data_IF_133764792525
#
_entry.id   IF_133764792525
#
_cell.length_a   1.000
_cell.length_b   1.000
_cell.length_c   1.000
_cell.angle_alpha   90.00
_cell.angle_beta   90.00
_cell.angle_gamma   90.00
#
_symmetry.space_group_name_H-M   'P 1'
#
loop_
_entity.id
_entity.type
_entity.pdbx_description
1 polymer ?
#
# COMPACT_ATOMS: atom_id res chain seq x y z
N UNK A 1 20.47 0.10 -0.69
CA UNK A 1 21.34 0.48 0.52
C UNK A 1 22.20 1.50 0.21
N UNK A 2 23.22 1.48 -0.77
CA UNK A 2 24.84 1.70 -1.34
C UNK A 2 24.51 3.20 -1.19
N UNK A 3 23.93 4.32 -1.02
CA UNK A 3 24.02 5.48 -1.83
C UNK A 3 23.47 6.29 -0.37
N UNK A 4 22.77 5.98 0.37
CA UNK A 4 22.45 6.77 1.55
C UNK A 4 23.23 5.92 3.04
N UNK A 5 23.79 7.00 3.43
CA UNK A 5 25.40 6.74 4.12
C UNK A 5 25.19 7.25 5.93
N UNK A 6 23.90 7.73 5.89
CA UNK A 6 23.71 8.10 7.06
C UNK A 6 22.79 7.55 7.81
N UNK A 7 22.67 6.93 9.16
CA UNK A 7 22.44 6.31 10.17
C UNK A 7 21.57 6.01 10.43
N UNK A 8 20.52 7.02 10.75
CA UNK A 8 18.99 6.88 10.67
C UNK A 8 18.52 6.97 10.16
N UNK A 9 18.72 7.49 8.80
CA UNK A 9 18.15 6.87 7.78
C UNK A 9 18.08 5.08 6.77
N UNK A 10 19.33 4.66 7.60
CA UNK A 10 19.77 3.23 7.33
C UNK A 10 18.90 2.61 8.07
N UNK A 11 18.60 2.77 9.60
CA UNK A 11 17.61 2.84 10.35
C UNK A 11 16.22 2.49 10.27
N UNK A 12 15.87 3.82 9.61
CA UNK A 12 14.91 3.52 9.08
C UNK A 12 14.23 2.56 7.16
N UNK A 13 14.86 2.58 6.81
CA UNK A 13 15.34 1.77 5.75
C UNK A 13 15.66 0.05 6.35
N UNK A 14 15.80 -0.26 7.35
CA UNK A 14 16.05 -1.57 7.87
C UNK A 14 14.85 -2.02 8.25
N UNK A 15 13.54 -0.73 9.16
CA UNK A 15 12.39 -1.21 9.06
C UNK A 15 11.62 -1.23 8.14
N UNK A 16 12.01 -0.67 7.14
CA UNK A 16 10.90 -0.26 5.86
C UNK A 16 11.33 -2.29 5.81
N UNK A 17 12.31 -2.16 5.26
CA UNK A 17 12.67 -3.89 4.53
C UNK A 17 11.91 -4.90 5.66
N UNK A 18 11.69 -4.95 6.75
CA UNK A 18 11.03 -5.89 7.88
C UNK A 18 9.86 -5.68 7.63
N UNK A 19 9.19 -4.80 7.67
CA UNK A 19 7.65 -4.68 7.39
C UNK A 19 7.36 -4.38 5.84
N UNK A 20 8.01 -4.73 4.82
CA UNK A 20 7.48 -5.06 3.28
C UNK A 20 8.04 -6.85 3.32
N UNK A 21 8.65 -7.62 4.00
CA UNK A 21 8.51 -9.10 3.91
C UNK A 21 7.02 -9.53 4.91
N UNK A 22 6.74 -8.66 5.76
CA UNK A 22 5.68 -8.74 6.58
C UNK A 22 4.58 -8.37 5.31
N UNK A 23 4.25 -7.30 4.29
CA UNK A 23 3.18 -7.33 3.86
C UNK A 23 3.36 -8.13 2.38
N UNK A 24 4.46 -8.74 2.38
CA UNK A 24 4.57 -10.01 1.19
C UNK A 24 3.98 -11.42 1.54
N UNK A 25 4.24 -11.43 2.87
CA UNK A 25 3.13 -12.73 3.73
C UNK A 25 1.76 -12.63 3.92
N UNK A 26 1.62 -10.92 3.81
CA UNK A 26 0.21 -10.98 3.91
C UNK A 26 -0.37 -11.30 2.49
N UNK A 27 0.01 -10.66 1.68
CA UNK A 27 -0.75 -10.97 0.41
C UNK A 27 -0.46 -12.19 -0.62
N UNK A 28 0.50 -13.07 0.39
CA UNK A 28 0.93 -14.33 -0.19
C UNK A 28 -0.39 -15.17 0.63
N UNK A 29 -0.78 -14.72 2.00
CA UNK A 29 -1.62 -15.26 3.00
C UNK A 29 -3.60 -14.95 2.38
N UNK A 30 -3.40 -13.70 1.78
CA UNK A 30 -4.47 -13.46 1.37
C UNK A 30 -5.00 -14.10 0.19
N UNK A 31 -3.99 -14.57 -0.77
CA UNK A 31 -4.03 -15.24 -1.66
C UNK A 31 -4.35 -16.48 -1.80
N UNK A 32 -3.78 -17.28 -0.83
CA UNK A 32 -4.20 -18.35 -0.65
C UNK A 32 -5.50 -18.77 -0.06
N UNK A 33 -5.62 -17.40 0.87
CA UNK A 33 -7.20 -17.93 1.66
C UNK A 33 -8.17 -17.86 0.63
N UNK A 34 -7.65 -16.88 -0.82
CA UNK A 34 -9.28 -16.43 -1.40
C UNK A 34 -9.09 -17.46 -2.83
N UNK A 35 -8.16 -18.08 -3.46
CA UNK A 35 -7.51 -18.57 -4.19
C UNK A 35 -7.56 -19.94 -3.58
N UNK A 36 -8.72 -20.72 -4.44
CA UNK A 36 -8.47 -22.23 -4.29
C UNK A 36 -8.24 -23.05 -5.30
N UNK A 37 -8.32 -22.40 -6.46
CA UNK A 37 -7.79 -23.24 -7.53
C UNK A 37 -5.84 -23.05 -7.75
N UNK A 38 -5.35 -24.00 -7.93
CA UNK A 38 -4.25 -24.03 -7.88
C UNK A 38 -3.23 -23.60 -9.39
N UNK A 39 -4.02 -23.88 -10.43
CA UNK A 39 -3.48 -23.33 -11.90
C UNK A 39 -3.67 -21.66 -11.80
N UNK A 40 -4.72 -21.17 -11.41
CA UNK A 40 -5.09 -19.69 -11.38
C UNK A 40 -4.34 -18.98 -10.11
N UNK A 41 -3.89 -19.90 -9.39
CA UNK A 41 -2.99 -19.47 -8.27
C UNK A 41 -1.41 -19.21 -8.46
N UNK A 42 -1.13 -19.96 -9.33
CA UNK A 42 0.55 -20.16 -9.76
C UNK A 42 0.60 -19.00 -10.94
N UNK A 43 -0.88 -18.57 -11.74
CA UNK A 43 -0.84 -17.45 -12.51
C UNK A 43 -0.84 -16.27 -12.38
N UNK A 44 -1.17 -16.39 -11.23
CA UNK A 44 -1.34 -14.43 -10.03
C UNK A 44 -0.23 -14.78 -9.40
N UNK A 45 0.67 -15.34 -8.91
CA UNK A 45 1.84 -15.71 -8.23
C UNK A 45 3.25 -15.31 -9.54
N UNK A 46 2.81 -15.17 -10.57
CA UNK A 46 3.69 -14.92 -11.95
C UNK A 46 3.59 -13.92 -12.63
N UNK A 47 2.31 -13.48 -12.04
CA UNK A 47 1.54 -12.12 -12.47
C UNK A 47 2.53 -11.09 -13.19
N UNK A 48 3.81 -10.78 -12.71
CA UNK A 48 5.12 -9.95 -13.62
C UNK A 48 5.07 -10.88 -14.94
N UNK A 49 5.29 -11.63 -15.51
CA UNK A 49 5.29 -13.15 -16.45
C UNK A 49 4.00 -12.90 -17.04
N UNK A 50 3.06 -12.99 -16.15
CA UNK A 50 1.39 -13.53 -16.80
C UNK A 50 0.52 -12.39 -17.29
N UNK A 51 0.65 -11.21 -16.73
CA UNK A 51 0.09 -10.06 -16.87
C UNK A 51 0.03 -8.52 -17.40
N UNK A 52 0.35 -8.49 -18.23
CA UNK A 52 0.96 -7.29 -18.91
C UNK A 52 1.25 -6.08 -18.58
N UNK A 53 -0.02 -5.67 -18.09
CA UNK A 53 0.08 -4.44 -16.68
C UNK A 53 0.83 -4.39 -15.88
N UNK A 54 1.16 -5.34 -15.17
CA UNK A 54 2.20 -5.80 -13.95
C UNK A 54 3.54 -5.75 -14.47
N UNK A 55 3.57 -6.33 -15.90
CA UNK A 55 5.13 -6.39 -16.24
C UNK A 55 5.42 -4.99 -16.81
N UNK A 56 4.76 -4.23 -17.08
CA UNK A 56 4.88 -2.80 -17.26
C UNK A 56 5.16 -1.29 -16.39
N UNK A 57 4.35 -2.08 -15.18
CA UNK A 57 5.11 -1.50 -13.66
C UNK A 57 6.51 -1.71 -13.53
N UNK A 58 6.59 -2.85 -13.62
CA UNK A 58 8.12 -3.83 -13.14
C UNK A 58 8.92 -3.00 -14.21
N UNK A 59 9.09 -2.89 -15.47
CA UNK A 59 9.69 -2.67 -16.48
C UNK A 59 9.82 -0.98 -16.02
N UNK A 60 8.69 -0.54 -16.00
CA UNK A 60 8.98 1.04 -15.79
C UNK A 60 9.98 1.34 -14.25
N UNK A 61 9.71 0.36 -13.11
CA UNK A 61 10.18 0.46 -12.20
C UNK A 61 11.76 0.02 -12.25
N UNK A 62 12.10 -0.93 -12.93
CA UNK A 62 13.70 -1.30 -13.42
C UNK A 62 13.92 -0.23 -14.53
N UNK A 63 13.65 0.77 -15.38
CA UNK A 63 14.10 1.70 -15.66
C UNK A 63 14.53 2.46 -14.95
N UNK A 64 13.92 3.25 -14.18
CA UNK A 64 14.28 4.45 -13.55
C UNK A 64 15.06 3.78 -11.80
N UNK A 65 14.70 3.02 -11.57
CA UNK A 65 15.32 2.50 -10.09
C UNK A 65 16.74 1.93 -10.86
N UNK A 66 16.67 0.74 -11.32
CA UNK A 66 18.07 0.23 -11.72
C UNK A 66 18.75 1.19 -12.85
N UNK A 67 18.24 1.66 -13.41
CA UNK A 67 18.67 2.45 -15.06
C UNK A 67 18.98 4.09 -14.99
N UNK A 68 18.35 4.29 -13.26
CA UNK A 68 18.51 5.92 -13.37
C UNK A 68 19.75 6.13 -12.61
N UNK A 69 20.64 7.28 -13.63
CA UNK A 69 21.98 7.68 -13.45
C UNK A 69 21.88 8.65 -11.91
N UNK A 70 20.94 9.16 -11.85
CA UNK A 70 21.13 10.02 -10.39
C UNK A 70 20.17 9.49 -9.37
N UNK A 71 20.83 9.37 -7.93
CA UNK A 71 20.14 9.24 -6.91
C UNK A 71 18.72 10.16 -7.16
N UNK A 72 18.76 10.78 -7.08
CA UNK A 72 17.49 11.58 -7.13
C UNK A 72 16.46 11.45 -7.94
N UNK A 73 16.86 10.72 -9.07
CA UNK A 73 15.79 10.49 -9.95
C UNK A 73 15.05 8.97 -9.38
N UNK A 74 15.98 8.48 -8.93
CA UNK A 74 15.56 6.95 -8.14
C UNK A 74 15.10 7.13 -7.12
N UNK A 75 15.34 7.91 -6.35
CA UNK A 75 14.80 8.31 -5.46
C UNK A 75 13.03 9.18 -5.51
N UNK A 76 12.89 9.94 -7.08
CA UNK A 76 11.33 10.17 -7.03
C UNK A 76 11.12 8.87 -7.43
N UNK A 77 11.27 8.13 -8.68
CA UNK A 77 10.97 7.21 -8.71
C UNK A 77 10.48 5.91 -7.89
N UNK A 78 11.27 6.00 -6.62
CA UNK A 78 10.62 5.25 -5.32
C UNK A 78 9.52 5.72 -4.48
N UNK A 79 10.05 6.91 -4.80
CA UNK A 79 8.65 7.51 -4.18
C UNK A 79 7.07 7.66 -4.97
N UNK A 80 7.29 7.53 -6.57
CA UNK A 80 5.96 7.03 -7.05
C UNK A 80 5.41 5.11 -7.27
N UNK A 81 6.65 4.55 -6.80
CA UNK A 81 6.56 3.26 -6.34
C UNK A 81 5.39 3.30 -5.50
N UNK A 82 5.99 4.00 -4.30
CA UNK A 82 5.19 3.50 -2.68
C UNK A 82 3.93 5.01 -2.43
N UNK A 83 4.12 5.60 -3.86
CA UNK A 83 2.93 6.93 -3.19
C UNK A 83 2.23 6.43 -4.65
N UNK A 84 1.96 6.30 -5.40
CA UNK A 84 1.26 6.54 -6.64
C UNK A 84 0.68 4.95 -7.35
N UNK A 85 1.59 4.35 -7.46
CA UNK A 85 1.49 2.84 -7.87
C UNK A 85 0.74 2.56 -6.36
N UNK A 86 -0.03 1.41 -7.09
CA UNK A 86 -1.02 0.27 -6.29
C UNK A 86 -2.31 1.50 -5.29
N UNK A 87 -2.17 3.16 -5.32
CA UNK A 87 -3.24 3.65 -5.11
C UNK A 87 -4.49 3.20 -5.26
N UNK A 88 -4.59 3.16 -6.45
CA UNK A 88 -6.15 2.87 -7.12
C UNK A 88 -6.45 1.23 -6.36
N UNK A 89 -5.50 0.59 -6.19
CA UNK A 89 -5.73 -0.72 -5.66
C UNK A 89 -6.36 -0.36 -4.19
N UNK A 90 -5.45 0.17 -3.67
CA UNK A 90 -5.54 0.34 -2.16
C UNK A 90 -7.12 1.31 -1.85
N UNK A 91 -7.47 2.49 -2.94
CA UNK A 91 -8.48 3.06 -3.02
C UNK A 91 -9.64 2.25 -3.07
N UNK A 92 -9.49 1.19 -4.06
CA UNK A 92 -10.47 0.01 -4.46
C UNK A 92 -11.11 -1.02 -3.29
N UNK A 93 -10.03 -1.52 -2.71
CA UNK A 93 -10.19 -2.19 -1.33
C UNK A 93 -10.88 -1.56 -0.10
N UNK A 94 -10.84 -0.30 -0.31
CA UNK A 94 -11.56 0.85 0.60
C UNK A 94 -12.72 1.17 0.02
N UNK A 95 -13.09 0.92 -0.39
CA UNK A 95 -14.67 0.75 -1.16
C UNK A 95 -15.61 -0.35 -0.79
N UNK A 96 -14.71 -1.05 -0.81
CA UNK A 96 -14.91 -2.45 0.09
C UNK A 96 -15.26 -2.41 1.31
N UNK A 97 -14.40 -1.73 2.05
CA UNK A 97 -14.48 -1.37 3.46
C UNK A 97 -15.66 -0.20 4.24
N UNK A 98 -16.19 0.62 3.01
CA UNK A 98 -16.89 1.50 2.96
C UNK A 98 -18.39 0.28 3.03
N UNK A 99 -18.38 -0.61 2.51
CA UNK A 99 -19.65 -1.76 2.16
C UNK A 99 -19.58 -2.10 3.00
N UNK A 100 -18.60 -2.96 4.54
CA UNK A 100 -18.68 -3.63 5.03
C UNK A 100 -18.69 -5.38 4.84
N UNK A 101 -18.11 -5.42 3.58
CA UNK A 101 -16.97 -6.51 3.06
C UNK A 101 -15.60 -6.40 3.79
N UNK A 102 -15.36 -7.55 3.49
CA UNK A 102 -13.89 -8.19 4.04
C UNK A 102 -13.08 -7.93 4.80
N UNK A 103 -13.58 -7.52 6.15
CA UNK A 103 -12.91 -7.22 7.03
C UNK A 103 -11.91 -7.22 7.01
N UNK A 104 -10.82 -8.87 7.21
CA UNK A 104 -9.94 -9.05 6.72
C UNK A 104 -9.09 -8.35 5.82
N UNK A 105 -9.56 -8.47 4.32
CA UNK A 105 -8.77 -7.97 3.42
C UNK A 105 -8.60 -6.16 3.80
N UNK A 106 -9.56 -5.71 4.49
CA UNK A 106 -10.16 -3.79 4.39
C UNK A 106 -8.97 -3.87 5.47
N UNK A 107 -8.67 -4.75 6.61
CA UNK A 107 -7.93 -3.73 7.73
C UNK A 107 -6.31 -4.04 7.29
N UNK A 108 -6.15 -5.43 6.68
CA UNK A 108 -4.76 -5.71 6.02
C UNK A 108 -4.27 -4.29 5.05
N UNK A 109 -5.46 -3.94 4.36
CA UNK A 109 -5.15 -2.99 3.60
C UNK A 109 -5.01 -1.02 3.96
N UNK A 110 -5.67 -1.51 5.44
CA UNK A 110 -5.54 -0.05 6.29
C UNK A 110 -3.64 0.16 6.94
N UNK A 111 -3.41 -1.30 7.11
CA UNK A 111 -2.40 -1.28 7.86
C UNK A 111 -1.16 -1.08 6.65
N UNK A 112 -0.98 -1.65 5.48
CA UNK A 112 -0.39 -1.49 4.89
C UNK A 112 0.01 -0.65 3.92
N UNK A 113 -1.52 0.15 3.38
CA UNK A 113 -1.43 1.81 2.81
C UNK A 113 -1.16 2.24 3.94
N UNK A 114 -0.95 2.86 4.83
CA UNK A 114 -0.41 3.73 5.93
C UNK A 114 1.20 3.80 6.25
N UNK A 115 1.61 2.15 6.37
CA UNK A 115 3.26 1.85 5.71
C UNK A 115 3.75 2.27 4.53
N UNK A 116 2.87 2.73 3.56
CA UNK A 116 3.30 2.86 2.37
C UNK A 116 2.88 4.57 2.15
N UNK A 117 2.74 4.98 2.48
CA UNK A 117 2.56 6.28 3.21
C UNK A 117 3.58 6.87 3.78
N UNK A 118 3.87 5.94 4.50
CA UNK A 118 5.09 6.78 5.85
C UNK A 118 6.40 6.41 4.62
N UNK A 119 6.46 5.55 3.63
CA UNK A 119 7.38 5.08 2.91
C UNK A 119 7.68 6.36 2.32
N UNK A 120 6.69 6.53 0.81
CA UNK A 120 6.79 7.39 0.57
C UNK A 120 6.91 9.16 0.78
N UNK A 121 6.63 9.39 2.77
CA UNK A 121 6.58 10.28 3.39
C UNK A 121 8.34 10.33 3.37
N UNK A 122 9.44 8.97 3.50
CA UNK A 122 10.41 9.42 3.78
C UNK A 122 11.31 9.62 2.94
N UNK A 123 10.83 9.24 1.42
CA UNK A 123 11.65 9.15 -0.10
C UNK A 123 11.17 10.83 -0.31
N UNK A 124 10.84 10.94 0.25
CA UNK A 124 10.20 12.38 0.02
C UNK A 124 10.91 13.28 0.85
N UNK A 125 10.96 13.62 1.55
CA UNK A 125 12.29 13.87 3.18
C UNK A 125 13.55 13.87 2.60
N UNK A 126 13.64 12.45 2.43
CA UNK A 126 15.19 12.33 1.27
C UNK A 126 16.16 13.48 0.51
N UNK A 127 14.54 13.75 -0.57
CA UNK A 127 14.54 14.47 -1.92
C UNK A 127 15.16 15.94 -1.01
N UNK A 128 14.05 16.45 -0.20
CA UNK A 128 13.95 17.73 0.08
C UNK A 128 15.55 17.47 0.78
N UNK A 129 16.43 16.55 1.58
CA UNK A 129 17.55 17.00 1.93
C UNK A 129 18.87 16.96 0.84
N UNK A 130 18.21 16.74 -0.29
CA UNK A 130 18.96 16.65 -1.56
C UNK A 130 19.65 18.55 -1.78
N UNK A 131 20.79 18.57 -2.19
CA UNK A 131 21.51 19.98 -2.27
C UNK A 131 20.90 20.20 -3.82
N UNK A 132 20.97 18.78 -5.01
CA UNK A 132 20.82 19.18 -6.35
C UNK A 132 19.55 18.21 -6.43
N UNK A 133 18.52 19.14 -6.66
CA UNK A 133 17.41 18.23 -7.40
C UNK A 133 17.14 18.01 -8.61
N UNK A 134 16.22 17.38 -8.90
CA UNK A 134 15.92 17.17 -10.46
C UNK A 134 15.21 18.29 -10.92
N UNK A 135 15.14 18.64 -12.43
CA UNK A 135 14.61 20.13 -12.83
C UNK A 135 13.22 19.20 -12.75
N UNK A 136 12.37 20.38 -12.75
CA UNK A 136 10.53 20.21 -12.47
C UNK A 136 10.44 19.84 -13.97
N UNK A 137 10.73 19.38 -15.40
CA UNK A 137 10.52 18.88 -16.28
C UNK A 137 10.76 17.31 -16.25
N UNK A 138 12.09 16.96 -15.78
CA UNK A 138 12.18 15.74 -15.21
C UNK A 138 11.72 14.85 -14.31
N UNK A 139 11.53 15.93 -13.42
CA UNK A 139 9.76 15.33 -12.18
C UNK A 139 8.80 15.02 -12.84
N UNK A 140 8.44 15.82 -13.18
CA UNK A 140 6.78 15.57 -14.09
C UNK A 140 6.88 14.50 -15.50
N UNK A 141 7.95 14.42 -15.85
CA UNK A 141 8.46 13.19 -16.72
C UNK A 141 8.02 11.63 -16.30
N UNK A 142 8.68 11.56 -15.29
CA UNK A 142 8.58 10.19 -14.01
C UNK A 142 7.10 10.42 -13.61
N UNK A 143 6.70 11.41 -12.98
CA UNK A 143 4.99 11.29 -12.67
C UNK A 143 4.45 10.79 -13.29
N UNK A 144 3.83 11.71 -14.38
CA UNK A 144 3.24 11.55 -15.54
C UNK A 144 2.89 9.68 -16.03
N UNK A 145 4.37 9.19 -16.46
CA UNK A 145 4.38 7.74 -16.75
C UNK A 145 4.15 6.77 -15.75
N UNK A 146 4.09 7.44 -14.26
CA UNK A 146 3.72 6.19 -13.24
C UNK A 146 1.83 6.34 -13.52
N UNK A 147 1.68 7.58 -13.66
CA UNK A 147 0.59 7.86 -13.01
C UNK A 147 -0.44 7.49 -14.47
N UNK A 148 -0.21 7.19 -16.11
CA UNK A 148 -0.48 6.86 -16.63
C UNK A 148 -0.39 4.96 -16.75
N UNK A 149 0.52 4.67 -16.24
CA UNK A 149 0.70 2.90 -15.75
C UNK A 149 -0.70 2.87 -14.96
N UNK A 150 -0.53 3.51 -13.67
CA UNK A 150 -1.72 3.06 -12.90
C UNK A 150 -2.78 2.89 -13.47
N UNK A 151 -3.21 4.03 -14.22
CA UNK A 151 -4.36 4.55 -14.89
C UNK A 151 -4.73 3.45 -15.99
N UNK A 152 -4.36 2.77 -16.64
CA UNK A 152 -4.57 1.52 -17.23
C UNK A 152 -4.39 0.35 -16.52
N UNK A 153 -4.13 0.19 -15.52
CA UNK A 153 -3.61 -1.19 -14.85
C UNK A 153 -5.15 -0.94 -13.90
N UNK A 154 -5.80 0.17 -13.22
CA UNK A 154 -6.78 -0.17 -12.62
C UNK A 154 -7.83 0.33 -13.18
N UNK A 155 -7.98 1.06 -14.72
CA UNK A 155 -9.07 0.97 -15.41
C UNK A 155 -9.45 0.17 -16.49
N UNK A 156 -8.76 -0.13 -16.84
CA UNK A 156 -8.33 -1.14 -18.23
C UNK A 156 -8.44 -2.43 -17.54
N UNK A 157 -7.03 -3.17 -17.19
CA UNK A 157 -7.14 -4.31 -16.54
C UNK A 157 -6.92 -4.95 -15.50
N UNK A 158 -7.27 -4.19 -14.76
CA UNK A 158 -8.48 -5.00 -13.91
C UNK A 158 -9.69 -4.23 -13.38
N UNK A 159 -10.48 -3.48 -14.01
CA UNK A 159 -11.37 -2.18 -14.04
C UNK A 159 -12.04 -2.31 -12.60
N UNK A 160 -11.89 -1.44 -11.92
CA UNK A 160 -12.74 -0.87 -10.93
C UNK A 160 -14.20 -0.91 -11.04
N UNK A 161 -14.78 -0.78 -12.36
CA UNK A 161 -15.95 -0.72 -12.25
C UNK A 161 -16.66 -2.24 -12.22
N UNK A 162 -15.57 -3.83 -12.07
CA UNK A 162 -15.67 -4.87 -11.43
C UNK A 162 -16.91 -4.74 -10.26
N UNK A 163 -16.26 -3.64 -8.98
CA UNK A 163 -16.30 -3.69 -7.62
C UNK A 163 -17.21 -2.78 -7.69
N UNK A 164 -18.44 -1.90 -8.81
CA UNK A 164 -18.96 -0.80 -8.58
C UNK A 164 -18.62 0.68 -8.59
N UNK A 165 -17.32 0.71 -9.32
CA UNK A 165 -16.35 2.22 -8.73
C UNK A 165 -16.47 2.98 -10.09
N UNK A 166 -16.49 3.82 -10.23
CA UNK A 166 -16.37 4.79 -11.85
C UNK A 166 -14.82 5.20 -12.30
N UNK A 167 -14.21 4.60 -13.47
CA UNK A 167 -12.80 4.56 -13.76
C UNK A 167 -12.97 6.24 -13.95
N UNK A 168 -13.59 6.51 -14.54
CA UNK A 168 -13.32 7.72 -15.13
C UNK A 168 -12.69 9.03 -13.73
N UNK A 169 -13.44 8.55 -12.52
CA UNK A 169 -13.64 9.22 -10.95
C UNK A 169 -12.22 8.59 -9.98
N UNK A 170 -11.85 7.50 -10.48
CA UNK A 170 -10.48 6.42 -9.94
C UNK A 170 -9.46 7.18 -10.48
N UNK A 171 -9.46 7.58 -12.17
CA UNK A 171 -8.49 8.48 -12.97
C UNK A 171 -7.92 9.41 -12.45
N UNK A 172 -9.39 10.27 -12.39
CA UNK A 172 -8.95 11.55 -11.16
C UNK A 172 -8.46 11.75 -10.10
N UNK A 173 -8.81 10.37 -8.90
CA UNK A 173 -7.73 9.94 -7.84
C UNK A 173 -6.40 10.07 -7.82
N UNK A 174 -6.43 9.13 -9.28
CA UNK A 174 -4.83 8.72 -9.37
C UNK A 174 -3.55 10.59 -9.55
N UNK A 175 -4.63 11.20 -10.03
CA UNK A 175 -4.06 12.33 -10.48
C UNK A 175 -3.90 13.26 -9.44
N UNK A 176 -5.15 13.60 -8.31
CA UNK A 176 -5.13 14.16 -7.54
C UNK A 176 -3.73 13.47 -6.34
N UNK A 177 -3.33 11.55 -6.16
CA UNK A 177 -2.55 11.67 -5.31
C UNK A 177 -1.03 11.80 -6.00
N UNK A 178 -1.14 12.12 -7.85
CA UNK A 178 0.03 12.55 -8.11
C UNK A 178 0.92 13.92 -8.00
N UNK A 179 -0.36 15.00 -7.94
CA UNK A 179 -0.81 16.00 -7.24
C UNK A 179 0.35 16.37 -5.82
N UNK A 180 -0.50 15.67 -4.48
CA UNK A 180 -0.10 15.25 -4.18
C UNK A 180 1.45 15.21 -3.57
N UNK A 181 2.06 14.09 -4.33
CA UNK A 181 3.71 13.71 -4.35
C UNK A 181 4.36 14.40 -4.69
N UNK A 182 3.64 15.37 -6.11
CA UNK A 182 4.48 16.82 -6.68
C UNK A 182 4.60 17.69 -5.55
N UNK A 183 3.45 18.13 -4.81
CA UNK A 183 3.84 19.26 -3.78
C UNK A 183 4.72 19.17 -2.48
N UNK A 184 4.67 17.48 -2.16
CA UNK A 184 5.44 17.13 -1.44
C UNK A 184 6.95 16.79 -1.75
N UNK A 185 7.11 16.90 -2.82
CA UNK A 185 8.39 16.88 -3.32
C UNK A 185 8.79 18.70 -4.02
N UNK A 186 7.86 19.06 -3.86
CA UNK A 186 8.28 20.59 -3.78
C UNK A 186 8.30 21.32 -4.97
N UNK A 187 7.33 20.86 -5.82
CA UNK A 187 7.17 21.09 -7.29
C UNK A 187 5.67 21.42 -7.27
N UNK A 188 4.94 22.04 -8.15
CA UNK A 188 4.09 22.71 -9.06
C UNK A 188 2.72 21.37 -9.15
N UNK A 189 1.72 21.26 -8.98
CA UNK A 189 0.26 20.45 -9.26
C UNK A 189 0.68 20.23 -10.47
N UNK A 190 0.54 19.30 -11.44
CA UNK A 190 0.51 18.83 -12.79
C UNK A 190 -1.00 19.02 -13.33
N UNK A 191 -1.95 18.08 -12.39
CA UNK A 191 -3.51 18.31 -13.08
C UNK A 191 -4.82 18.84 -12.04
N UNK A 192 -4.19 19.59 -11.24
CA UNK A 192 -4.89 20.23 -10.38
C UNK A 192 -6.47 19.76 -10.23
N UNK A 193 -6.11 18.92 -10.12
CA UNK A 193 -7.92 18.23 -9.76
C UNK A 193 -7.97 18.01 -8.17
N UNK A 194 -9.67 17.99 -7.56
CA UNK A 194 -9.93 17.80 -6.55
C UNK A 194 -10.25 16.18 -6.48
N UNK A 195 -10.22 15.90 -4.86
CA UNK A 195 -10.01 14.38 -4.40
C UNK A 195 -11.55 14.25 -4.72
N UNK A 196 -11.85 12.98 -5.97
CA UNK A 196 -13.06 12.50 -5.96
C UNK A 196 -13.82 11.70 -5.03
N UNK A 197 -13.41 11.48 -4.05
CA UNK A 197 -13.77 10.35 -2.93
C UNK A 197 -13.42 11.29 -1.23
N UNK A 198 -14.55 11.73 -1.17
CA UNK A 198 -14.39 12.33 0.31
C UNK A 198 -14.20 11.49 1.55
N UNK A 199 -14.80 10.04 1.11
CA UNK A 199 -14.78 9.02 2.21
C UNK A 199 -12.93 8.52 2.29
N UNK A 200 -12.41 8.63 1.66
CA UNK A 200 -11.44 8.05 1.75
C UNK A 200 -10.73 9.07 2.79
N UNK A 201 -11.21 10.43 3.06
CA UNK A 201 -10.42 10.67 4.20
C UNK A 201 -10.78 10.45 5.60
N UNK A 202 -12.28 10.16 5.27
CA UNK A 202 -13.03 9.99 6.81
C UNK A 202 -12.10 8.19 7.34
N UNK A 203 -11.72 7.04 6.36
CA UNK A 203 -11.55 6.16 6.67
C UNK A 203 -10.19 6.27 7.37
N UNK A 204 -9.26 6.97 7.02
CA UNK A 204 -7.97 7.51 7.46
C UNK A 204 -7.96 8.74 9.04
N UNK A 205 -9.42 8.60 9.62
CA UNK A 205 -9.60 9.09 10.47
C UNK A 205 -10.43 8.21 11.19
N UNK A 206 -11.35 7.33 10.92
CA UNK A 206 -11.99 5.93 11.84
C UNK A 206 -10.76 5.27 12.67
N UNK A 207 -9.51 5.53 12.17
CA UNK A 207 -8.53 5.13 12.63
C UNK A 207 -7.49 5.88 13.78
N UNK A 208 -8.33 6.62 14.02
CA UNK A 208 -7.90 7.51 15.51
C UNK A 208 -9.07 7.75 16.69
N UNK A 209 -10.05 6.83 16.65
CA UNK A 209 -10.51 6.53 17.56
C UNK A 209 -9.85 6.47 19.07
N UNK A 210 -10.20 6.89 19.97
CA UNK A 210 -10.04 6.52 21.47
C UNK A 210 -9.56 5.21 21.69
N UNK A 211 -8.41 5.31 22.66
CA UNK A 211 -7.81 3.93 22.73
C UNK A 211 -8.91 2.80 23.79
N UNK A 212 -10.27 3.89 24.62
CA UNK A 212 -11.05 3.05 25.18
C UNK A 212 -12.07 2.72 24.85
N UNK A 213 -12.88 2.96 23.10
CA UNK A 213 -13.67 2.79 22.09
C UNK A 213 -14.11 1.74 21.59
N UNK A 214 -12.16 0.79 21.02
CA UNK A 214 -12.40 -0.13 20.62
C UNK A 214 -12.76 -1.12 20.94
N UNK A 215 -13.12 -2.21 20.78
CA UNK A 215 -13.06 -3.87 21.21
C UNK A 215 -11.68 -4.32 20.08
N UNK A 216 -10.71 -4.37 21.03
CA UNK A 216 -9.28 -4.71 20.10
C UNK A 216 -9.32 -6.13 19.41
N UNK A 217 -8.88 -5.75 18.55
CA UNK A 217 -8.73 -6.86 17.40
C UNK A 217 -7.51 -7.78 17.74
N UNK A 218 -6.81 -6.95 18.51
CA UNK A 218 -5.11 -7.75 19.02
C UNK A 218 -5.17 -8.83 19.91
N UNK A 219 -6.79 -8.89 20.50
CA UNK A 219 -6.38 -10.50 21.41
C UNK A 219 -7.32 -11.41 20.22
N UNK A 220 -7.79 -11.54 19.09
CA UNK A 220 -8.31 -12.41 18.27
C UNK A 220 -7.37 -13.21 18.36
N UNK A 221 -6.99 -14.37 19.07
CA UNK A 221 -6.38 -15.45 18.75
C UNK A 221 -6.77 -16.66 18.38
N UNK A 222 -6.82 -17.27 16.92
CA UNK A 222 -7.56 -18.02 16.45
C UNK A 222 -8.19 -19.31 17.52
N UNK A 223 -7.22 -19.71 18.19
CA UNK A 223 -7.30 -21.07 19.23
C UNK A 223 -8.48 -20.69 19.94
N UNK A 224 -9.01 -19.36 20.50
CA UNK A 224 -9.74 -19.09 21.60
C UNK A 224 -11.41 -18.97 21.16
N UNK A 225 -11.55 -19.24 19.72
CA UNK A 225 -13.13 -19.36 18.97
C UNK A 225 -13.14 -21.28 18.71
N UNK A 226 -12.36 -22.11 19.02
CA UNK A 226 -12.24 -23.96 18.75
C UNK A 226 -12.90 -24.18 19.76
N UNK A 227 -13.08 -23.54 21.15
CA UNK A 227 -13.07 -23.72 22.71
C UNK A 227 -14.69 -23.38 22.79
N UNK A 228 -15.09 -22.08 21.75
CA UNK A 228 -16.67 -21.93 22.03
C UNK A 228 -17.87 -22.74 20.94
N UNK A 229 -17.38 -23.67 20.26
CA UNK A 229 -18.20 -24.15 19.23
C UNK A 229 -18.28 -25.97 19.66
N UNK A 230 -17.20 -26.29 20.85
CA UNK A 230 -17.58 -27.44 21.15
C UNK A 230 -18.19 -27.34 22.57
N UNK A 231 -19.41 -27.80 22.58
CA UNK A 231 -20.10 -28.32 23.92
C UNK A 231 -19.14 -29.21 24.62
N UNK A 232 -18.48 -28.59 25.77
CA UNK A 232 -17.57 -29.35 27.02
C UNK A 232 -16.74 -28.43 28.04
N UNK A 233 -17.64 -29.20 29.11
CA UNK A 233 -17.26 -28.10 30.49
C UNK A 233 -16.24 -28.15 30.82
N UNK A 234 -15.24 -27.58 31.64
CA UNK A 234 -14.49 -27.15 32.73
C UNK A 234 -12.85 -26.92 31.58
N UNK A 235 -12.48 -26.02 31.84
CA UNK A 235 -11.05 -25.93 32.17
C UNK A 235 -10.32 -24.51 32.38
N UNK A 236 -10.63 -23.66 32.82
CA UNK A 236 -10.27 -22.54 33.77
C UNK A 236 -10.51 -22.18 35.48
N UNK A 237 -10.31 -23.10 36.06
CA UNK A 237 -10.09 -22.76 37.57
C UNK A 237 -8.50 -22.27 37.64
N UNK A 238 -8.71 -21.04 38.00
CA UNK A 238 -7.08 -20.08 38.32
C UNK A 238 -7.02 -20.79 39.99
N UNK A 239 -5.62 -21.06 39.90
CA UNK A 239 -4.88 -22.14 41.22
C UNK A 239 -3.81 -21.15 41.61
N UNK A 240 -3.38 -20.70 42.90
CA UNK A 240 -2.43 -19.97 43.06
C UNK A 240 -0.99 -20.74 44.38
N UNK A 241 -1.67 -22.02 44.22
CA UNK A 241 -0.74 -22.35 44.80
C UNK A 241 -0.29 -23.52 44.22
N UNK A 242 0.86 -23.13 43.17
CA UNK A 242 2.55 -23.81 43.13
C UNK A 242 3.28 -23.35 43.57
N UNK A 243 3.91 -24.06 44.97
CA UNK A 243 4.98 -24.25 45.23
C UNK A 243 6.51 -24.20 44.23
N UNK A 244 7.63 -23.29 44.76
CA UNK A 244 8.44 -23.23 43.61
C UNK A 244 9.21 -24.89 43.59
#
# INVERSE_FOLDING_TARGET
MSDVQVAEARAFYGFQIAIENIHSEMYSLLLETYIRDGAEKDHLFRAIDTVPAVRRKADWAMRWIDGGERFAERLVAFACVEGIFFSGSFCAIFWLKKRGLMPGLTFSNELISRDEGLHCDFACLLYDLLRSKLDEGRVREIVADAVDIEREFVCDALPVALVGMNGGLMSQYIEFVADRLLMALGHQKMYNVANPFDWMELISLQGKTNFFEKRVGEYQKASVMSSLNGGGAANHVFSVDEDF
#
